data_IF_886959376733
#
_entry.id   IF_886959376733
#
_cell.length_a   1.000
_cell.length_b   1.000
_cell.length_c   1.000
_cell.angle_alpha   90.00
_cell.angle_beta   90.00
_cell.angle_gamma   90.00
#
_symmetry.space_group_name_H-M   'P 1'
#
loop_
_entity.id
_entity.type
_entity.pdbx_description
1 polymer ?
#
# COMPACT_ATOMS: atom_id res chain seq x y z
N UNK A 1 50.11 66.27 33.63
CA UNK A 1 50.00 64.54 33.56
C UNK A 1 49.12 63.78 32.76
N UNK A 2 49.12 63.29 32.26
CA UNK A 2 47.59 62.35 31.53
C UNK A 2 47.98 60.99 31.40
N UNK A 3 47.88 60.24 32.26
CA UNK A 3 47.46 58.51 32.08
C UNK A 3 46.32 58.15 30.72
N UNK A 4 46.89 57.59 29.79
CA UNK A 4 46.56 56.79 28.83
C UNK A 4 46.32 55.46 29.32
N UNK A 5 45.06 55.02 29.52
CA UNK A 5 44.91 53.63 29.59
C UNK A 5 44.72 53.11 28.00
N UNK A 6 45.29 51.92 28.26
CA UNK A 6 45.20 51.55 26.77
C UNK A 6 44.49 50.16 27.23
N UNK A 7 43.15 49.94 26.22
CA UNK A 7 42.12 48.55 26.43
C UNK A 7 43.10 48.13 25.30
N UNK A 8 43.49 46.78 25.78
CA UNK A 8 43.44 45.26 25.07
C UNK A 8 41.99 44.88 24.32
N UNK A 9 41.65 44.65 23.32
CA UNK A 9 40.28 43.99 23.14
C UNK A 9 40.75 42.20 23.26
N UNK A 10 40.10 41.79 22.80
CA UNK A 10 40.19 40.03 23.42
C UNK A 10 38.89 40.04 22.19
N UNK A 11 40.41 39.65 21.18
CA UNK A 11 38.80 38.74 20.29
C UNK A 11 38.89 37.12 20.50
N UNK A 12 37.46 36.92 20.35
CA UNK A 12 36.86 35.78 20.68
C UNK A 12 36.71 35.19 19.34
N UNK A 13 37.60 34.03 18.79
CA UNK A 13 37.68 33.32 17.94
C UNK A 13 36.48 32.71 18.03
N UNK A 14 35.36 32.48 17.32
CA UNK A 14 33.88 31.41 17.67
C UNK A 14 34.90 30.58 16.30
N UNK A 15 34.93 29.24 16.68
CA UNK A 15 35.27 28.26 15.75
C UNK A 15 33.66 27.83 15.74
N UNK A 16 33.38 28.08 14.31
CA UNK A 16 32.43 27.58 13.77
C UNK A 16 32.36 25.97 13.67
N UNK A 17 31.59 25.39 14.71
CA UNK A 17 31.80 23.57 14.72
C UNK A 17 30.64 23.39 13.55
N UNK A 18 30.94 23.02 12.12
CA UNK A 18 30.71 22.40 11.00
C UNK A 18 29.89 21.19 11.44
N UNK A 19 28.22 21.33 11.68
CA UNK A 19 27.75 20.22 12.01
C UNK A 19 27.80 19.38 10.39
N UNK A 20 28.27 18.33 11.53
CA UNK A 20 28.22 17.18 10.31
C UNK A 20 27.10 16.67 9.34
N UNK A 21 26.63 17.07 8.22
CA UNK A 21 26.18 16.43 7.49
C UNK A 21 25.44 15.12 7.62
N UNK A 22 24.22 14.90 8.44
CA UNK A 22 23.55 13.35 8.43
C UNK A 22 23.40 12.84 7.19
N UNK A 23 24.30 11.58 6.72
CA UNK A 23 23.98 11.47 5.71
C UNK A 23 22.12 10.89 5.95
N UNK A 24 21.71 11.51 4.12
CA UNK A 24 20.09 10.91 3.99
C UNK A 24 19.98 9.88 4.73
N UNK A 25 18.58 9.10 4.99
CA UNK A 25 18.55 7.58 4.75
C UNK A 25 18.23 7.48 3.78
N UNK A 26 18.79 6.12 2.88
CA UNK A 26 18.54 5.67 1.50
C UNK A 26 17.40 5.55 1.32
N UNK A 27 17.18 6.04 -0.18
CA UNK A 27 15.61 5.98 -0.67
C UNK A 27 15.05 4.82 -0.79
N UNK A 28 14.09 4.50 -0.04
CA UNK A 28 13.50 2.62 -0.34
C UNK A 28 13.00 2.49 -1.49
N UNK A 29 13.49 1.33 -2.02
CA UNK A 29 13.32 0.49 -2.91
C UNK A 29 11.77 -0.53 -2.73
N UNK A 30 11.24 -1.26 -3.83
CA UNK A 30 10.24 -1.73 -3.63
C UNK A 30 10.61 -3.25 -4.61
N UNK A 31 10.50 -4.26 -3.71
CA UNK A 31 10.56 -5.52 -3.81
C UNK A 31 9.46 -6.28 -3.95
N UNK A 32 9.57 -7.46 -4.73
CA UNK A 32 7.86 -7.80 -5.19
C UNK A 32 7.70 -9.11 -3.92
N UNK A 33 6.45 -8.56 -3.19
CA UNK A 33 5.84 -10.05 -2.95
C UNK A 33 5.47 -10.66 -2.90
N UNK A 34 4.24 -10.69 -3.95
CA UNK A 34 3.39 -11.48 -4.65
C UNK A 34 2.73 -11.17 -5.46
N UNK A 35 2.18 -12.14 -7.09
CA UNK A 35 1.77 -11.52 -7.59
C UNK A 35 -0.32 -12.61 -7.72
N UNK A 36 -1.31 -11.94 -7.06
CA UNK A 36 -2.33 -12.49 -7.41
C UNK A 36 -3.26 -12.62 -8.59
N UNK A 37 -3.92 -13.50 -8.17
CA UNK A 37 -5.43 -13.81 -9.23
C UNK A 37 -6.15 -13.76 -8.27
N UNK A 38 -7.06 -13.07 -8.42
CA UNK A 38 -8.32 -12.97 -7.34
C UNK A 38 -9.63 -13.28 -8.59
N UNK A 39 -10.21 -14.47 -7.67
CA UNK A 39 -11.48 -14.27 -8.73
C UNK A 39 -13.03 -14.19 -8.19
N UNK A 40 -14.37 -13.15 -8.75
CA UNK A 40 -14.90 -12.51 -8.35
C UNK A 40 -15.90 -13.31 -8.88
N UNK A 41 -17.28 -12.98 -7.99
CA UNK A 41 -18.78 -13.12 -8.40
C UNK A 41 -19.14 -11.76 -8.75
N UNK A 42 -20.49 -11.74 -9.17
CA UNK A 42 -20.99 -10.35 -9.60
C UNK A 42 -20.95 -9.58 -8.82
N UNK A 43 -21.14 -8.15 -9.11
CA UNK A 43 -21.49 -6.66 -7.74
C UNK A 43 -22.37 -7.23 -7.40
N UNK A 44 -22.49 -7.00 -5.89
CA UNK A 44 -23.68 -7.00 -5.18
C UNK A 44 -24.28 -5.83 -4.76
N UNK A 45 -25.76 -5.11 -5.56
CA UNK A 45 -25.80 -3.45 -5.11
C UNK A 45 -26.45 -3.23 -3.90
N UNK A 46 -26.09 -2.85 -3.20
CA UNK A 46 -26.73 -1.88 -1.93
C UNK A 46 -27.41 -0.46 -1.91
N UNK A 47 -27.25 0.16 -2.98
CA UNK A 47 -27.20 1.22 -3.62
C UNK A 47 -26.81 2.79 -2.52
N UNK A 48 -28.00 3.73 -2.58
CA UNK A 48 -27.73 4.81 -2.43
C UNK A 48 -27.02 4.81 -0.68
N UNK A 49 -26.37 5.30 -0.35
CA UNK A 49 -26.07 6.25 1.45
C UNK A 49 -25.83 7.75 1.33
N UNK A 50 -25.92 7.98 2.65
CA UNK A 50 -25.01 9.23 3.23
C UNK A 50 -23.92 9.75 2.43
N UNK A 51 -23.10 7.99 2.11
CA UNK A 51 -21.86 8.49 2.11
C UNK A 51 -21.30 8.48 0.09
N UNK A 52 -21.94 7.93 -0.27
CA UNK A 52 -22.63 7.74 -1.70
C UNK A 52 -22.76 6.20 -2.18
N UNK A 53 -22.69 6.37 -3.27
CA UNK A 53 -23.18 4.53 -4.05
C UNK A 53 -22.36 3.71 -3.58
N UNK A 54 -23.20 2.79 -2.72
CA UNK A 54 -22.57 1.49 -2.21
C UNK A 54 -23.12 -0.08 -3.10
N UNK A 55 -21.69 -0.68 -3.13
CA UNK A 55 -21.38 -2.09 -3.57
C UNK A 55 -20.78 -2.75 -2.39
N UNK A 56 -20.96 -3.67 -3.06
CA UNK A 56 -19.50 -5.24 -2.72
C UNK A 56 -19.54 -5.99 -3.63
N UNK A 57 -18.02 -6.80 -4.03
CA UNK A 57 -17.97 -8.06 -5.09
C UNK A 57 -17.49 -9.28 -3.96
N UNK A 58 -18.66 -10.20 -4.30
CA UNK A 58 -17.51 -11.40 -3.58
C UNK A 58 -16.42 -11.83 -3.67
N UNK A 59 -15.02 -11.83 -3.45
CA UNK A 59 -14.03 -12.61 -3.61
C UNK A 59 -14.61 -14.31 -3.55
N UNK A 60 -14.25 -14.98 -4.34
CA UNK A 60 -14.74 -16.36 -4.51
C UNK A 60 -13.17 -17.12 -4.49
N UNK A 61 -12.37 -16.66 -4.36
CA UNK A 61 -10.77 -17.65 -4.51
C UNK A 61 -9.93 -16.99 -5.00
N UNK A 62 -8.94 -17.58 -5.90
CA UNK A 62 -7.92 -17.57 -6.86
C UNK A 62 -6.85 -18.05 -5.90
N UNK A 63 -5.30 -17.68 -6.48
CA UNK A 63 -4.46 -17.99 -6.10
C UNK A 63 -3.15 -17.02 -5.91
N UNK A 64 -2.25 -17.05 -5.49
CA UNK A 64 -0.95 -16.50 -5.20
C UNK A 64 0.64 -16.75 -4.94
N UNK A 65 1.30 -16.22 -5.75
CA UNK A 65 2.89 -16.88 -5.97
C UNK A 65 3.56 -15.30 -5.95
N UNK A 66 4.91 -15.50 -4.98
CA UNK A 66 6.21 -14.55 -5.07
C UNK A 66 6.74 -15.89 -4.57
N UNK A 67 8.21 -14.60 -4.01
CA UNK A 67 9.74 -15.03 -3.79
C UNK A 67 9.43 -15.97 -2.38
N UNK A 68 8.86 -15.64 -1.55
CA UNK A 68 8.34 -15.56 0.12
C UNK A 68 7.28 -16.76 0.28
N UNK A 69 6.28 -16.34 -0.48
CA UNK A 69 5.26 -16.96 -0.46
C UNK A 69 4.01 -17.28 -1.38
N UNK A 70 3.72 -18.36 -1.20
CA UNK A 70 2.68 -18.99 -2.10
C UNK A 70 1.81 -19.50 -1.58
N UNK A 71 0.32 -19.71 -2.32
CA UNK A 71 -1.06 -20.35 -1.95
C UNK A 71 -2.26 -20.16 -2.84
N UNK A 72 -3.19 -20.25 -2.08
CA UNK A 72 -4.73 -20.05 -2.65
C UNK A 72 -5.05 -18.35 -1.83
N UNK A 73 -6.12 -17.83 -2.47
CA UNK A 73 -7.12 -17.06 -1.89
C UNK A 73 -8.57 -17.52 -1.04
N UNK A 74 -8.56 -17.49 -0.11
CA UNK A 74 -9.50 -18.42 0.64
C UNK A 74 -11.15 -17.74 0.16
N UNK A 75 -12.06 -18.40 -0.33
CA UNK A 75 -13.39 -17.92 -0.66
C UNK A 75 -13.78 -17.10 0.97
N UNK A 76 -14.98 -16.17 0.92
CA UNK A 76 -15.20 -15.76 1.75
C UNK A 76 -15.09 -14.21 2.11
N UNK A 77 -14.36 -13.67 1.22
CA UNK A 77 -13.58 -12.46 1.19
C UNK A 77 -14.53 -11.44 0.20
N UNK A 78 -14.45 -9.96 0.47
CA UNK A 78 -15.12 -9.16 -0.69
C UNK A 78 -14.13 -7.89 -1.14
N UNK A 79 -15.05 -7.23 -1.83
CA UNK A 79 -14.71 -6.02 -2.11
C UNK A 79 -15.14 -4.72 -2.27
N UNK A 80 -15.61 -4.15 -0.82
CA UNK A 80 -16.39 -2.62 -0.54
C UNK A 80 -16.09 -1.39 -1.37
N UNK A 81 -17.23 -1.66 -2.29
CA UNK A 81 -17.06 -0.51 -3.01
C UNK A 81 -18.05 0.75 -2.74
N UNK A 82 -17.64 1.85 -2.82
CA UNK A 82 -18.06 2.97 -2.65
C UNK A 82 -17.92 4.55 -3.44
N UNK A 83 -18.79 4.64 -4.45
CA UNK A 83 -18.54 5.59 -5.82
C UNK A 83 -19.12 6.98 -5.02
N UNK A 84 -17.97 7.90 -5.09
CA UNK A 84 -18.26 9.13 -4.34
C UNK A 84 -18.36 10.15 -5.20
N UNK A 85 -18.48 11.51 -4.59
CA UNK A 85 -19.76 12.58 -5.20
C UNK A 85 -18.24 13.07 -6.25
N UNK A 86 -16.72 12.72 -5.83
CA UNK A 86 -15.62 13.68 -7.13
C UNK A 86 -15.29 12.55 -8.05
N UNK A 87 -16.22 11.20 -8.60
CA UNK A 87 -16.35 10.77 -9.67
C UNK A 87 -15.23 8.99 -9.00
N UNK A 88 -14.70 9.17 -8.50
CA UNK A 88 -13.66 8.02 -7.72
C UNK A 88 -14.65 6.69 -7.37
N UNK A 89 -14.22 5.38 -7.07
CA UNK A 89 -14.75 4.58 -6.77
C UNK A 89 -13.52 4.46 -5.45
N UNK A 90 -13.88 4.33 -4.29
CA UNK A 90 -12.95 3.99 -2.82
C UNK A 90 -12.99 2.42 -3.25
N UNK A 91 -12.08 1.18 -3.20
CA UNK A 91 -12.21 0.36 -2.71
C UNK A 91 -11.21 -0.48 -1.70
N UNK A 92 -11.90 -1.22 -1.23
CA UNK A 92 -11.51 -1.73 0.07
C UNK A 92 -11.93 -3.66 0.43
N UNK A 93 -10.83 -4.44 -0.38
CA UNK A 93 -11.22 -5.67 -0.07
C UNK A 93 -10.58 -6.05 1.15
N UNK A 94 -11.24 -6.88 1.78
CA UNK A 94 -11.04 -7.62 2.94
C UNK A 94 -10.94 -9.33 2.48
N UNK A 95 -9.97 -9.89 3.14
CA UNK A 95 -9.67 -11.34 2.06
C UNK A 95 -8.45 -12.08 3.11
N UNK A 96 -8.57 -13.64 3.21
CA UNK A 96 -7.62 -14.43 3.71
C UNK A 96 -6.73 -14.96 2.21
N UNK A 97 -5.52 -14.95 2.79
CA UNK A 97 -4.31 -15.97 1.90
C UNK A 97 -4.41 -17.13 3.02
N UNK A 98 -4.30 -18.01 2.30
CA UNK A 98 -3.67 -19.56 2.92
C UNK A 98 -2.61 -19.86 2.25
N UNK A 99 -1.65 -19.61 2.79
CA UNK A 99 -0.43 -20.60 2.29
C UNK A 99 -0.68 -22.19 1.99
N UNK A 100 0.93 -22.19 0.90
CA UNK A 100 0.95 -23.88 0.52
C UNK A 100 1.38 -24.66 1.89
N UNK A 101 1.89 -24.22 3.18
CA UNK A 101 2.06 -24.45 4.63
C UNK A 101 1.24 -24.16 5.63
N UNK A 102 -0.02 -24.09 4.91
CA UNK A 102 -1.48 -23.69 5.73
C UNK A 102 -1.62 -22.48 6.84
N UNK A 103 -0.64 -21.63 6.97
CA UNK A 103 -0.84 -20.65 7.43
C UNK A 103 -1.48 -19.75 7.08
N UNK A 104 -3.18 -19.29 7.46
CA UNK A 104 -3.51 -18.04 6.87
C UNK A 104 -3.14 -16.61 7.85
N UNK A 105 -3.76 -15.30 6.73
CA UNK A 105 -3.21 -14.22 6.83
C UNK A 105 -4.30 -13.76 6.08
N UNK A 106 -4.68 -12.73 7.12
CA UNK A 106 -5.78 -11.42 6.74
C UNK A 106 -5.33 -10.75 5.97
N UNK A 107 -5.66 -9.68 4.59
CA UNK A 107 -5.06 -9.17 4.02
C UNK A 107 -6.49 -7.65 3.92
N UNK A 108 -6.29 -6.59 4.36
CA UNK A 108 -6.87 -5.09 3.92
C UNK A 108 -6.65 -4.72 2.88
N UNK A 109 -6.76 -4.84 2.04
CA UNK A 109 -6.35 -3.96 0.67
C UNK A 109 -7.25 -2.59 0.27
N UNK A 110 -6.89 -1.46 0.80
CA UNK A 110 -7.71 -0.24 -0.14
C UNK A 110 -6.68 0.13 -1.07
N UNK A 111 -7.55 1.20 -1.49
CA UNK A 111 -7.61 2.00 -3.15
C UNK A 111 -8.74 3.10 -3.57
N UNK A 112 -7.90 3.33 -4.89
CA UNK A 112 -9.35 3.84 -5.04
C UNK A 112 -9.28 3.93 -7.05
N UNK A 113 -10.04 3.84 -7.50
CA UNK A 113 -10.11 3.82 -8.97
C UNK A 113 -10.94 5.25 -9.62
N UNK A 114 -10.24 6.32 -9.65
CA UNK A 114 -10.72 7.13 -10.68
C UNK A 114 -10.68 7.63 -11.58
N UNK A 115 -11.38 8.52 -12.48
CA UNK A 115 -11.24 8.56 -13.87
C UNK A 115 -10.11 9.61 -13.96
N UNK A 116 -9.83 9.47 -15.57
CA UNK A 116 -9.14 10.54 -16.12
C UNK A 116 -9.24 11.91 -15.88
N UNK A 117 -8.55 12.58 -15.14
CA UNK A 117 -9.06 14.15 -15.15
C UNK A 117 -8.39 15.02 -16.33
N UNK A 118 -8.66 16.44 -17.07
CA UNK A 118 -7.71 17.19 -17.32
C UNK A 118 -7.12 16.50 -18.88
N UNK A 119 -7.66 15.57 -19.56
CA UNK A 119 -7.15 15.13 -20.55
C UNK A 119 -6.04 14.26 -20.12
N UNK A 120 -5.55 14.32 -19.43
CA UNK A 120 -4.51 13.04 -18.71
C UNK A 120 -4.85 11.63 -19.03
N UNK A 121 -3.79 10.32 -19.25
CA UNK A 121 -4.43 8.97 -19.15
C UNK A 121 -4.70 8.56 -17.81
N UNK A 122 -5.34 7.58 -17.56
CA UNK A 122 -5.79 7.27 -16.27
C UNK A 122 -4.43 6.99 -15.44
N UNK A 123 -4.50 7.54 -14.28
CA UNK A 123 -3.51 6.66 -13.23
C UNK A 123 -4.03 5.59 -12.96
N UNK A 124 -2.24 4.38 -12.82
CA UNK A 124 -2.64 3.41 -12.51
C UNK A 124 -2.80 3.27 -11.03
N UNK A 125 -3.90 2.51 -10.82
CA UNK A 125 -4.19 1.66 -9.74
C UNK A 125 -3.04 1.72 -8.57
N UNK A 126 -3.00 2.10 -7.08
CA UNK A 126 -2.17 1.69 -6.27
C UNK A 126 -3.19 1.61 -5.05
N UNK A 127 -2.95 0.53 -4.75
CA UNK A 127 -3.35 0.01 -3.21
C UNK A 127 -2.67 -0.36 -2.11
N UNK A 128 -3.04 -0.31 -1.23
CA UNK A 128 -2.20 0.38 0.44
C UNK A 128 -2.36 -1.17 1.32
N UNK A 129 -2.10 -2.57 1.14
CA UNK A 129 -2.45 -3.42 1.44
C UNK A 129 -1.86 -3.70 3.10
N UNK A 130 -2.35 -4.20 4.40
CA UNK A 130 -2.33 -4.46 5.84
C UNK A 130 -2.58 -5.69 5.74
N UNK A 131 -1.40 -6.42 6.13
CA UNK A 131 -1.57 -7.60 6.76
C UNK A 131 -1.93 -8.11 8.31
N UNK A 132 -2.36 -8.66 8.19
CA UNK A 132 -2.27 -9.57 9.72
C UNK A 132 -2.21 -10.65 9.82
N UNK A 133 -0.72 -11.44 10.03
CA UNK A 133 -0.35 -12.32 10.02
C UNK A 133 -0.26 -13.28 11.57
N UNK A 134 -0.50 -14.30 11.85
CA UNK A 134 -0.24 -15.24 12.77
C UNK A 134 1.52 -15.07 13.65
N UNK A 135 2.25 -14.90 14.80
CA UNK A 135 3.53 -14.81 15.54
C UNK A 135 3.97 -16.25 14.79
N UNK A 136 5.34 -15.92 14.36
CA UNK A 136 6.01 -17.61 13.71
C UNK A 136 6.41 -16.90 12.27
N UNK A 137 6.55 -17.89 11.30
CA UNK A 137 6.94 -17.48 9.78
C UNK A 137 7.24 -16.52 8.91
N UNK A 138 5.64 -15.62 9.19
CA UNK A 138 5.08 -14.60 8.48
C UNK A 138 5.06 -13.35 9.27
N UNK A 139 5.26 -13.46 10.32
CA UNK A 139 4.83 -12.42 11.56
C UNK A 139 5.42 -11.07 10.81
N UNK A 140 6.57 -11.14 10.16
CA UNK A 140 7.48 -9.84 9.50
C UNK A 140 6.21 -8.80 8.41
N UNK A 141 4.99 -9.78 8.13
CA UNK A 141 3.96 -9.38 7.40
C UNK A 141 3.41 -8.02 8.04
N UNK A 142 3.65 -8.49 9.57
CA UNK A 142 2.31 -7.32 10.10
C UNK A 142 3.49 -5.80 10.32
N UNK A 143 4.74 -5.48 10.25
CA UNK A 143 5.39 -4.68 10.44
C UNK A 143 6.51 -4.07 8.99
N UNK A 144 5.71 -4.43 7.80
CA UNK A 144 6.00 -3.96 6.50
C UNK A 144 5.20 -3.06 5.98
N UNK A 145 5.58 -2.13 4.83
CA UNK A 145 5.17 -0.59 4.51
C UNK A 145 5.21 -1.73 2.94
N UNK A 146 3.81 -1.70 2.51
CA UNK A 146 3.16 -2.30 1.27
C UNK A 146 2.58 -1.07 0.31
N UNK A 147 2.89 -1.46 -0.99
CA UNK A 147 2.05 -0.90 -2.47
C UNK A 147 1.73 -2.07 -3.01
N UNK A 148 0.08 -1.68 -3.55
CA UNK A 148 0.07 -3.05 -4.57
C UNK A 148 -0.32 -2.28 -5.94
N UNK A 149 -0.29 -3.01 -7.14
CA UNK A 149 -1.08 -2.63 -8.09
C UNK A 149 -2.23 -3.27 -9.10
N UNK A 150 -3.68 -2.51 -9.02
CA UNK A 150 -4.60 -3.53 -9.48
C UNK A 150 -4.73 -3.35 -11.26
N UNK A 151 -4.66 -4.25 -11.49
CA UNK A 151 -4.90 -4.98 -13.17
C UNK A 151 -5.74 -6.02 -13.47
N UNK A 152 -6.07 -6.05 -14.86
CA UNK A 152 -7.10 -6.93 -15.57
C UNK A 152 -6.13 -7.69 -16.18
N UNK A 153 -6.23 -9.36 -16.48
CA UNK A 153 -6.13 -10.35 -17.25
C UNK A 153 -7.09 -10.44 -18.63
N UNK A 154 -6.49 -9.83 -20.03
CA UNK A 154 -7.60 -10.11 -20.50
C UNK A 154 -7.49 -11.05 -21.24
N UNK A 155 -7.14 -11.90 -20.78
CA UNK A 155 -7.43 -13.85 -21.61
C UNK A 155 -8.16 -14.55 -20.39
N UNK A 156 -8.46 -13.67 -19.29
CA UNK A 156 -9.19 -14.47 -17.85
C UNK A 156 -10.54 -14.66 -18.70
N UNK A 157 -10.52 -16.29 -18.58
CA UNK A 157 -11.62 -16.90 -18.64
C UNK A 157 -13.45 -16.31 -17.72
N UNK A 158 -12.56 -15.66 -16.27
CA UNK A 158 -13.82 -15.59 -15.49
C UNK A 158 -13.57 -14.55 -14.76
N UNK A 159 -14.31 -13.75 -13.92
CA UNK A 159 -14.14 -12.23 -13.32
C UNK A 159 -13.10 -12.33 -12.69
N UNK A 160 -12.47 -11.70 -12.98
CA UNK A 160 -10.84 -11.78 -12.27
C UNK A 160 -10.20 -10.44 -12.22
N UNK A 161 -9.68 -9.66 -11.13
CA UNK A 161 -8.35 -9.33 -11.23
C UNK A 161 -6.91 -9.75 -10.31
N UNK A 162 -6.23 -8.68 -11.10
CA UNK A 162 -4.43 -9.26 -10.88
C UNK A 162 -4.04 -8.19 -10.21
N UNK A 163 -4.01 -8.89 -8.91
CA UNK A 163 -2.70 -7.76 -7.69
C UNK A 163 -1.70 -8.03 -7.62
N UNK A 164 -0.54 -7.00 -8.03
CA UNK A 164 0.41 -7.34 -7.79
C UNK A 164 0.78 -6.64 -6.30
N UNK A 165 1.73 -7.10 -5.49
CA UNK A 165 2.09 -6.36 -3.71
C UNK A 165 3.52 -6.57 -3.68
N UNK A 166 4.02 -5.28 -3.64
CA UNK A 166 5.32 -4.74 -3.18
C UNK A 166 5.61 -4.60 -1.86
N UNK A 167 6.66 -5.09 -1.13
CA UNK A 167 7.18 -4.49 0.04
C UNK A 167 8.59 -3.43 -0.23
N UNK A 168 8.19 -2.21 0.75
CA UNK A 168 9.31 -1.30 0.48
C UNK A 168 10.43 -1.81 1.53
N UNK A 169 11.55 -1.64 1.22
CA UNK A 169 13.04 -1.82 2.11
C UNK A 169 13.83 -0.81 2.12
#
# INVERSE_FOLDING_TARGET
>A
MKDVAMLAGLAAMVTGGGAAAQDAPPEPGLELLYRSVVTLSPAVEVGETPRGTRRFIPITGGTFEGPEMRGEIMPMGWDWQLDTADGCTQIVADYFLKTDDGVIINVVNSGALCPPRDGKPPVPVRTSPVFEAPLGKYEWLNHGAYVGTLGFDPQATEPSVVITIYKAN
#
